data_IF_274908747784
#
_entry.id   IF_274908747784
#
_cell.length_a   1.000
_cell.length_b   1.000
_cell.length_c   1.000
_cell.angle_alpha   90.00
_cell.angle_beta   90.00
_cell.angle_gamma   90.00
#
_symmetry.space_group_name_H-M   'P 1'
#
loop_
_entity.id
_entity.type
_entity.pdbx_description
1 polymer ?
#
# COMPACT_ATOMS: atom_id res chain seq x y z
N UNK A 1 1.84 18.20 -11.75
CA UNK A 1 3.57 18.28 -10.92
C UNK A 1 4.28 16.98 -11.79
N UNK A 2 5.15 16.43 -11.05
CA UNK A 2 6.10 15.47 -11.61
C UNK A 2 6.20 14.57 -10.29
N UNK A 3 6.18 13.65 -11.09
CA UNK A 3 6.54 12.06 -9.67
C UNK A 3 7.94 11.35 -9.94
N UNK A 4 8.50 11.29 -9.02
CA UNK A 4 9.90 10.29 -9.35
C UNK A 4 9.47 9.10 -8.17
N UNK A 5 9.52 7.97 -8.64
CA UNK A 5 9.53 6.70 -7.51
C UNK A 5 10.45 6.11 -7.85
N UNK A 6 11.45 5.80 -6.89
CA UNK A 6 12.56 4.64 -6.73
C UNK A 6 12.21 3.51 -6.13
N UNK A 7 12.26 2.43 -7.14
CA UNK A 7 12.17 1.28 -6.60
C UNK A 7 13.32 1.16 -5.68
N UNK A 8 13.27 0.92 -4.73
CA UNK A 8 14.30 1.00 -3.70
C UNK A 8 15.32 -0.66 -3.80
N UNK A 9 14.55 -1.68 -3.97
CA UNK A 9 15.29 -2.96 -3.76
C UNK A 9 16.13 -3.32 -5.19
N UNK A 10 15.11 -2.63 -6.61
CA UNK A 10 15.87 -2.91 -7.88
C UNK A 10 17.06 -2.06 -7.87
N UNK A 11 17.02 -0.76 -7.11
CA UNK A 11 18.33 -0.03 -7.14
C UNK A 11 19.76 -0.57 -6.94
N UNK A 12 20.57 -0.53 -7.62
CA UNK A 12 21.73 -0.96 -6.90
C UNK A 12 23.18 0.06 -6.92
N UNK A 13 23.35 1.31 -6.46
CA UNK A 13 24.09 2.45 -7.03
C UNK A 13 25.51 2.25 -6.99
N UNK A 14 25.57 1.08 -5.87
CA UNK A 14 27.46 0.76 -6.41
C UNK A 14 28.17 0.21 -7.33
N UNK A 15 26.57 -0.47 -7.72
CA UNK A 15 26.83 -1.55 -9.26
C UNK A 15 27.43 -0.03 -10.56
N UNK A 16 26.04 0.62 -10.56
CA UNK A 16 26.08 1.67 -11.83
C UNK A 16 26.63 2.95 -11.51
N UNK A 17 27.37 3.11 -10.48
CA UNK A 17 27.85 4.29 -9.87
C UNK A 17 27.34 5.51 -10.31
N UNK A 18 26.31 5.37 -9.79
CA UNK A 18 25.19 6.63 -9.78
C UNK A 18 24.52 7.63 -11.04
N UNK A 19 24.25 6.51 -11.98
CA UNK A 19 24.09 6.95 -13.80
C UNK A 19 23.05 8.28 -13.40
N UNK A 20 21.96 8.05 -12.92
CA UNK A 20 20.88 8.85 -12.87
C UNK A 20 21.67 10.23 -12.40
N UNK A 21 22.51 10.61 -11.52
CA UNK A 21 23.09 11.96 -10.83
C UNK A 21 23.58 12.17 -12.36
N UNK A 22 25.07 11.37 -12.40
CA UNK A 22 25.81 11.82 -13.78
C UNK A 22 25.19 12.19 -15.26
N UNK A 23 24.36 11.29 -15.50
CA UNK A 23 23.30 11.91 -16.58
C UNK A 23 22.47 12.97 -16.08
N UNK A 24 21.75 13.28 -15.25
CA UNK A 24 20.97 14.55 -14.89
C UNK A 24 21.38 15.62 -15.68
N UNK A 25 20.33 15.99 -16.56
CA UNK A 25 20.57 17.24 -16.86
C UNK A 25 21.08 18.70 -16.17
N UNK A 26 19.64 18.60 -15.03
CA UNK A 26 19.33 19.35 -13.94
C UNK A 26 20.43 19.34 -12.98
N UNK A 27 21.37 18.10 -12.63
CA UNK A 27 22.54 17.87 -12.32
C UNK A 27 24.20 18.98 -12.32
N UNK A 28 23.81 18.64 -14.27
CA UNK A 28 25.36 18.92 -14.54
C UNK A 28 25.04 20.38 -14.86
N UNK A 29 24.00 21.06 -14.78
CA UNK A 29 23.82 22.83 -14.66
C UNK A 29 23.68 22.67 -12.80
N UNK A 30 24.00 22.18 -11.98
CA UNK A 30 24.43 22.95 -10.81
C UNK A 30 23.12 22.78 -9.96
N UNK A 31 22.03 22.25 -10.29
CA UNK A 31 20.96 22.09 -9.48
C UNK A 31 21.63 20.55 -8.87
N UNK A 32 20.61 20.65 -7.17
CA UNK A 32 20.34 19.17 -6.93
C UNK A 32 19.24 18.58 -7.10
N UNK A 33 18.41 18.55 -8.07
CA UNK A 33 17.61 17.64 -8.92
C UNK A 33 18.02 16.64 -8.67
N UNK A 34 18.63 15.57 -8.32
CA UNK A 34 19.19 14.25 -7.54
C UNK A 34 19.75 14.57 -6.41
N UNK A 35 20.20 13.50 -5.53
CA UNK A 35 21.11 14.14 -4.45
C UNK A 35 21.14 12.31 -4.04
N UNK A 36 22.52 12.02 -3.12
CA UNK A 36 22.40 10.90 -2.35
C UNK A 36 21.94 11.12 -1.15
N UNK A 37 20.25 10.51 -0.78
CA UNK A 37 20.16 10.31 0.30
C UNK A 37 20.00 8.95 1.50
N UNK A 38 19.03 8.65 1.97
CA UNK A 38 19.32 7.60 2.77
C UNK A 38 19.70 6.02 2.49
N UNK A 39 20.73 5.91 3.06
CA UNK A 39 21.07 4.26 2.93
C UNK A 39 22.11 4.37 1.21
N UNK A 40 22.70 5.55 1.21
CA UNK A 40 23.29 5.81 -0.24
C UNK A 40 22.27 5.79 -0.94
N UNK A 41 21.20 5.56 -1.22
CA UNK A 41 20.48 5.65 -2.49
C UNK A 41 19.94 6.69 -3.02
N UNK A 42 19.94 7.28 -4.26
CA UNK A 42 19.58 8.24 -5.16
C UNK A 42 18.17 8.98 -4.13
N UNK A 43 18.07 9.97 -4.17
CA UNK A 43 16.65 10.99 -4.01
C UNK A 43 16.44 11.63 -4.84
N UNK A 44 15.23 12.14 -5.67
CA UNK A 44 15.23 12.93 -6.78
C UNK A 44 14.04 14.12 -6.30
N UNK A 45 14.46 15.18 -6.57
CA UNK A 45 13.88 16.13 -6.43
C UNK A 45 12.85 16.59 -7.00
N UNK A 46 11.40 16.45 -6.39
CA UNK A 46 10.27 16.72 -7.53
C UNK A 46 9.71 17.85 -7.77
N UNK A 47 10.41 18.70 -7.36
CA UNK A 47 10.43 20.32 -7.77
C UNK A 47 11.38 21.11 -9.00
N UNK A 48 12.59 20.76 -8.25
CA UNK A 48 13.92 20.59 -9.52
C UNK A 48 13.66 19.89 -10.77
N UNK A 49 13.60 18.57 -10.71
CA UNK A 49 13.71 17.44 -11.35
C UNK A 49 12.88 18.18 -12.86
N UNK A 50 13.39 18.18 -14.51
CA UNK A 50 12.50 18.42 -15.30
C UNK A 50 11.52 17.77 -15.68
N UNK A 51 11.69 16.58 -15.34
CA UNK A 51 10.93 15.12 -15.88
C UNK A 51 11.25 14.91 -17.18
N UNK A 52 12.08 14.90 -17.39
CA UNK A 52 12.81 14.61 -19.11
C UNK A 52 13.41 13.06 -19.24
N UNK A 53 13.04 12.17 -18.43
CA UNK A 53 13.30 10.88 -18.24
C UNK A 53 14.56 10.30 -18.70
N UNK A 54 15.61 11.03 -19.01
CA UNK A 54 17.03 10.49 -19.29
C UNK A 54 17.57 9.67 -17.52
N UNK A 55 17.48 10.05 -16.51
CA UNK A 55 17.60 9.05 -15.44
C UNK A 55 16.72 7.60 -15.63
N UNK A 56 15.68 7.35 -16.04
CA UNK A 56 14.72 6.32 -16.25
C UNK A 56 15.47 5.52 -17.31
N UNK A 57 15.75 5.95 -18.99
CA UNK A 57 16.42 5.34 -19.47
C UNK A 57 18.40 5.33 -19.25
N UNK A 58 18.61 5.73 -18.49
CA UNK A 58 20.35 5.49 -17.67
C UNK A 58 20.22 4.64 -16.82
N UNK A 59 18.92 3.92 -16.13
CA UNK A 59 19.15 3.10 -14.94
C UNK A 59 19.90 1.44 -15.42
N UNK A 60 20.40 1.10 -15.56
CA UNK A 60 19.88 -0.63 -15.75
C UNK A 60 19.62 -1.19 -14.93
N UNK A 61 18.95 -1.01 -14.18
CA UNK A 61 18.21 -1.95 -13.07
C UNK A 61 16.07 -1.39 -13.16
N UNK A 62 16.10 -0.75 -14.19
CA UNK A 62 14.93 -0.11 -14.63
C UNK A 62 14.32 0.18 -12.94
N UNK A 63 14.69 0.85 -12.14
CA UNK A 63 14.53 1.13 -10.61
C UNK A 63 13.47 3.10 -10.42
N UNK A 64 14.13 3.75 -11.74
CA UNK A 64 13.75 5.08 -11.29
C UNK A 64 12.38 5.20 -12.50
N UNK A 65 11.28 5.41 -11.70
CA UNK A 65 10.17 5.63 -12.66
C UNK A 65 9.76 7.93 -12.87
N UNK A 66 9.66 7.91 -13.65
CA UNK A 66 9.18 8.85 -13.94
C UNK A 66 7.74 9.69 -14.20
N UNK A 67 6.70 10.00 -13.93
CA UNK A 67 5.38 10.18 -14.11
C UNK A 67 5.19 11.82 -14.53
N UNK A 68 4.81 12.47 -15.63
CA UNK A 68 4.27 13.79 -15.18
C UNK A 68 3.36 13.82 -15.50
N UNK A 69 2.82 14.40 -14.30
CA UNK A 69 0.99 14.16 -13.96
C UNK A 69 0.59 15.75 -14.51
N UNK A 70 -0.37 15.85 -15.17
CA UNK A 70 -1.83 16.84 -15.42
C UNK A 70 -2.20 17.40 -13.51
N UNK A 71 -2.23 18.59 -13.42
CA UNK A 71 -2.41 19.21 -12.70
C UNK A 71 -3.20 19.08 -11.67
N UNK A 72 -4.26 18.58 -12.59
CA UNK A 72 -5.99 18.27 -12.28
C UNK A 72 -6.07 16.85 -11.34
N UNK A 73 -4.59 16.20 -11.14
CA UNK A 73 -4.73 15.05 -10.24
C UNK A 73 -3.67 15.16 -9.06
N UNK A 74 -3.63 16.60 -8.83
CA UNK A 74 -2.46 17.01 -7.46
C UNK A 74 -3.78 16.71 -6.15
N UNK A 75 -4.37 16.46 -6.41
CA UNK A 75 -5.79 16.67 -5.70
C UNK A 75 -5.98 15.20 -4.58
N UNK A 76 -5.67 14.21 -4.94
CA UNK A 76 -5.56 12.59 -4.92
C UNK A 76 -4.83 11.93 -4.25
N UNK A 77 -3.34 12.11 -3.90
CA UNK A 77 -2.45 11.97 -2.83
C UNK A 77 -2.79 10.88 -1.75
N UNK A 78 -3.51 9.87 -1.74
CA UNK A 78 -4.09 9.45 -0.04
C UNK A 78 -3.08 9.10 0.72
N UNK A 79 -1.88 8.16 0.22
CA UNK A 79 -0.79 7.93 0.91
C UNK A 79 0.37 7.11 0.33
N UNK A 80 1.28 7.94 0.38
CA UNK A 80 2.75 7.64 0.43
C UNK A 80 3.94 6.96 0.93
N UNK A 81 4.65 5.97 0.67
CA UNK A 81 5.89 5.41 1.34
C UNK A 81 6.77 6.28 1.10
N UNK A 82 6.83 7.55 2.00
CA UNK A 82 8.13 8.46 1.93
C UNK A 82 8.44 9.04 0.80
N UNK A 83 9.84 9.43 0.78
CA UNK A 83 10.20 10.37 -0.59
C UNK A 83 10.77 9.03 -1.15
N UNK A 84 10.10 9.56 -2.75
CA UNK A 84 10.41 8.81 -3.86
C UNK A 84 9.83 7.56 -4.01
N UNK A 85 8.92 7.16 -2.72
CA UNK A 85 8.07 5.69 -2.69
C UNK A 85 7.04 5.22 -3.65
N UNK A 86 6.20 4.26 -3.67
CA UNK A 86 4.75 4.26 -3.91
C UNK A 86 3.69 5.17 -3.64
N UNK A 87 3.11 5.60 -4.81
CA UNK A 87 1.62 6.85 -3.90
C UNK A 87 1.34 6.08 -4.61
N UNK A 88 0.05 6.14 -3.96
CA UNK A 88 -1.76 5.70 -3.79
C UNK A 88 -2.62 6.95 -3.84
N UNK A 89 -3.15 6.79 -5.25
CA UNK A 89 -4.29 7.47 -5.56
C UNK A 89 -5.46 7.04 -5.25
N UNK A 90 -6.79 7.81 -4.38
CA UNK A 90 -7.86 7.69 -4.67
C UNK A 90 -7.97 5.93 -3.65
N UNK A 91 -9.05 5.96 -2.91
CA UNK A 91 -9.82 4.61 -2.28
C UNK A 91 -11.08 3.79 -3.26
N UNK A 92 -11.24 3.09 -3.16
CA UNK A 92 -12.30 2.23 -3.42
C UNK A 92 -13.25 2.61 -1.95
N UNK A 93 -14.40 2.45 -2.25
CA UNK A 93 -15.62 2.96 -1.49
C UNK A 93 -16.45 1.93 -1.09
N UNK A 94 -16.13 1.40 -0.10
CA UNK A 94 -16.76 0.40 1.14
C UNK A 94 -18.53 0.80 0.77
N UNK A 95 -18.98 -0.08 0.17
CA UNK A 95 -21.21 0.20 0.14
C UNK A 95 -21.26 -0.95 0.94
N UNK A 96 -22.08 -0.58 2.14
CA UNK A 96 -23.19 -1.54 2.51
C UNK A 96 -23.75 -2.59 2.23
N UNK A 97 -23.89 -3.58 2.21
CA UNK A 97 -25.25 -4.38 1.67
C UNK A 97 -24.28 -5.11 0.39
N UNK A 98 -23.26 -4.50 -0.22
CA UNK A 98 -22.94 -4.77 -1.62
C UNK A 98 -21.65 -5.47 -1.60
N UNK A 99 -21.21 -6.28 -2.52
CA UNK A 99 -19.27 -6.51 -3.15
C UNK A 99 -18.74 -6.06 -3.66
N UNK A 100 -17.87 -4.95 -3.65
CA UNK A 100 -17.03 -3.79 -3.99
C UNK A 100 -15.93 -4.85 -4.84
N UNK A 101 -15.86 -4.88 -5.84
CA UNK A 101 -14.22 -6.02 -6.91
C UNK A 101 -13.50 -4.25 -6.70
N UNK A 102 -12.06 -5.23 -6.53
CA UNK A 102 -11.31 -4.30 -6.83
C UNK A 102 -9.97 -5.22 -7.48
N UNK A 103 -9.85 -4.26 -9.20
CA UNK A 103 -9.70 -4.86 -10.11
C UNK A 103 -8.22 -4.31 -10.32
N UNK A 104 -6.97 -4.64 -10.86
CA UNK A 104 -5.59 -4.46 -11.48
C UNK A 104 -4.69 -5.13 -11.54
N UNK A 105 -3.61 -4.85 -11.64
CA UNK A 105 -2.27 -5.95 -11.93
C UNK A 105 -1.55 -5.70 -10.29
N UNK A 106 -0.25 -6.51 -10.66
CA UNK A 106 0.62 -6.26 -8.82
C UNK A 106 0.98 -5.59 -8.94
N UNK A 107 0.91 -4.60 -7.78
CA UNK A 107 1.86 -3.65 -7.64
C UNK A 107 1.33 -2.35 -7.68
N UNK A 108 0.12 -2.03 -8.19
CA UNK A 108 -0.82 -0.69 -8.21
C UNK A 108 -1.62 -0.26 -6.73
N UNK A 109 -1.23 -0.86 -5.74
CA UNK A 109 -1.81 -0.83 -4.54
C UNK A 109 -2.96 -0.72 -3.99
N UNK A 110 -3.49 -2.70 -4.52
CA UNK A 110 -4.81 -3.11 -3.55
C UNK A 110 -4.88 -3.53 -2.36
N UNK A 111 -3.24 -4.42 -1.76
CA UNK A 111 -3.35 -4.72 -0.57
C UNK A 111 -2.69 -3.07 0.24
N UNK A 112 -2.22 -2.26 -0.17
CA UNK A 112 -2.26 -0.71 0.25
C UNK A 112 -3.90 -0.26 0.87
N UNK A 113 -4.81 -0.61 -0.44
CA UNK A 113 -6.03 0.20 0.28
C UNK A 113 -6.88 -0.63 0.84
N UNK A 114 -6.55 -2.23 1.02
CA UNK A 114 -7.39 -2.91 2.32
C UNK A 114 -6.58 -2.92 3.36
N UNK A 115 -5.36 -2.31 3.24
CA UNK A 115 -4.70 -2.08 4.83
C UNK A 115 -5.43 -0.66 5.03
N UNK A 116 -5.70 0.21 4.40
CA UNK A 116 -6.40 1.65 4.61
C UNK A 116 -7.50 1.73 5.14
N UNK A 117 -8.12 0.68 4.02
CA UNK A 117 -9.79 0.86 5.30
C UNK A 117 -9.87 -0.05 6.03
N UNK A 118 -8.91 -1.30 5.97
CA UNK A 118 -9.47 -1.57 7.73
C UNK A 118 -8.57 -0.82 9.03
N UNK A 119 -7.70 0.45 8.72
CA UNK A 119 -7.43 0.86 9.20
C UNK A 119 -6.27 0.60 10.19
N UNK A 120 -5.55 -0.27 9.68
CA UNK A 120 -4.17 -0.97 9.77
C UNK A 120 -3.37 0.10 9.64
N UNK A 121 -2.94 1.12 8.34
CA UNK A 121 -2.34 1.93 8.32
C UNK A 121 -3.34 3.16 7.47
N UNK A 122 -2.91 3.97 8.69
CA UNK A 122 -3.08 5.81 8.64
C UNK A 122 -3.57 6.37 6.92
N UNK A 123 -4.03 6.90 6.51
CA UNK A 123 -3.56 7.68 5.46
C UNK A 123 -2.31 9.15 5.56
N UNK A 124 -1.53 9.15 4.63
CA UNK A 124 -0.63 10.58 5.16
C UNK A 124 -0.98 11.52 3.96
N UNK A 125 -1.50 11.06 3.10
CA UNK A 125 -1.86 12.67 2.24
C UNK A 125 -0.43 12.89 1.48
N UNK A 126 0.81 11.95 1.47
CA UNK A 126 2.22 12.50 1.12
C UNK A 126 3.21 13.52 1.84
N UNK A 127 2.12 13.79 3.24
CA UNK A 127 2.58 14.82 3.74
C UNK A 127 4.14 14.03 4.75
N UNK A 128 4.96 13.35 4.85
CA UNK A 128 5.78 12.84 5.07
C UNK A 128 5.55 12.91 6.93
N UNK A 129 4.46 12.35 7.49
CA UNK A 129 4.20 12.85 9.05
C UNK A 129 3.09 11.63 9.04
N UNK A 130 2.75 11.18 10.04
CA UNK A 130 1.22 10.61 10.53
C UNK A 130 0.61 11.42 10.89
N UNK A 131 -0.77 11.33 10.54
CA UNK A 131 -2.00 12.65 11.01
C UNK A 131 -2.49 11.59 11.85
N UNK A 132 -3.52 12.36 12.70
CA UNK A 132 -4.35 11.98 13.51
C UNK A 132 -5.81 12.20 12.35
N UNK A 133 -6.71 11.19 13.12
CA UNK A 133 -8.33 10.31 12.66
C UNK A 133 -9.13 12.14 11.99
N UNK A 134 -9.13 12.97 12.76
CA UNK A 134 -9.51 14.08 12.63
C UNK A 134 -8.64 14.78 11.43
N UNK A 135 -7.98 15.21 11.68
CA UNK A 135 -6.84 15.48 10.23
C UNK A 135 -7.47 14.65 8.79
N UNK A 136 -7.76 13.13 8.76
CA UNK A 136 -7.83 12.51 7.96
C UNK A 136 -9.30 12.67 7.31
N UNK A 137 -10.02 12.80 8.37
CA UNK A 137 -11.51 12.55 7.96
C UNK A 137 -12.01 14.05 7.82
N UNK A 138 -11.29 15.34 7.67
CA UNK A 138 -11.02 16.47 7.11
C UNK A 138 -11.13 16.61 5.26
N UNK A 139 -9.55 15.91 5.38
CA UNK A 139 -9.43 15.61 3.67
C UNK A 139 -10.11 14.72 3.02
N UNK A 140 -11.41 13.77 3.93
CA UNK A 140 -12.11 13.38 2.91
C UNK A 140 -13.29 14.09 2.97
N UNK A 141 -13.63 15.14 3.44
CA UNK A 141 -14.66 15.65 3.82
C UNK A 141 -16.08 15.96 2.53
N UNK A 142 -17.39 15.30 2.59
CA UNK A 142 -17.98 15.33 1.24
C UNK A 142 -18.04 14.55 0.66
N UNK A 143 -17.25 13.14 1.05
CA UNK A 143 -17.41 12.14 -0.05
C UNK A 143 -17.79 11.01 1.61
N UNK A 144 -18.29 10.05 0.83
CA UNK A 144 -18.65 8.74 1.18
C UNK A 144 -17.69 7.86 2.38
N UNK A 145 -16.50 8.19 2.15
CA UNK A 145 -15.25 7.94 2.71
C UNK A 145 -15.18 8.54 4.00
N UNK A 146 -15.72 9.52 3.64
CA UNK A 146 -15.52 10.63 5.76
C UNK A 146 -16.45 9.97 6.70
N UNK A 147 -17.54 9.80 5.99
CA UNK A 147 -18.25 9.10 7.17
C UNK A 147 -17.55 7.19 7.45
N UNK A 148 -17.24 6.71 6.59
CA UNK A 148 -16.72 5.25 6.81
C UNK A 148 -15.59 5.08 7.65
N UNK A 149 -14.58 6.44 7.61
CA UNK A 149 -13.04 6.90 8.49
C UNK A 149 -13.37 7.24 9.84
N UNK A 150 -14.66 7.89 10.31
CA UNK A 150 -15.24 8.46 11.25
C UNK A 150 -15.76 7.17 11.66
N UNK A 151 -16.31 5.92 11.47
CA UNK A 151 -16.75 4.94 12.25
C UNK A 151 -15.66 3.85 12.73
N UNK A 152 -14.47 4.34 11.99
CA UNK A 152 -13.51 3.39 11.81
C UNK A 152 -12.83 4.10 13.79
N UNK A 153 -12.36 4.94 13.33
CA UNK A 153 -12.12 6.30 14.07
C UNK A 153 -12.35 6.00 15.81
N UNK A 154 -13.89 5.90 15.87
CA UNK A 154 -14.54 5.65 16.76
C UNK A 154 -15.15 4.12 17.64
N UNK A 155 -13.97 3.56 16.77
CA UNK A 155 -14.39 2.05 16.54
C UNK A 155 -15.79 1.25 16.88
N UNK A 156 -16.89 2.14 16.28
CA UNK A 156 -17.82 1.36 15.43
C UNK A 156 -17.82 0.03 14.68
N UNK A 157 -16.96 0.33 14.01
CA UNK A 157 -16.99 -1.08 12.87
C UNK A 157 -15.47 -1.67 13.06
N UNK A 158 -15.28 -2.91 13.32
CA UNK A 158 -14.08 -3.66 13.28
C UNK A 158 -14.36 -4.11 12.14
N UNK A 159 -13.21 -3.91 11.41
CA UNK A 159 -12.76 -4.59 9.60
C UNK A 159 -12.11 -6.08 9.79
N UNK A 160 -12.16 -7.36 8.77
CA UNK A 160 -11.79 -8.42 9.37
C UNK A 160 -10.96 -8.46 7.94
N UNK A 161 -9.75 -8.63 7.90
CA UNK A 161 -8.94 -9.08 6.44
C UNK A 161 -8.31 -10.32 6.31
N UNK A 162 -8.66 -11.08 5.37
CA UNK A 162 -7.93 -12.14 4.76
C UNK A 162 -6.49 -11.79 4.23
N UNK A 163 -5.60 -12.28 5.22
CA UNK A 163 -4.10 -12.41 4.86
C UNK A 163 -4.13 -12.67 3.89
N UNK A 164 -3.08 -11.87 2.39
CA UNK A 164 -2.51 -12.31 1.66
C UNK A 164 -1.65 -14.03 1.06
N UNK A 165 -1.40 -14.02 2.17
CA UNK A 165 -0.01 -15.31 2.40
C UNK A 165 -0.90 -16.44 3.45
N UNK A 166 -1.61 -16.96 2.96
CA UNK A 166 -2.55 -18.23 3.92
C UNK A 166 -1.63 -18.97 4.52
N UNK A 167 -0.51 -19.20 3.67
CA UNK A 167 0.76 -20.14 3.98
C UNK A 167 1.21 -19.69 5.55
N UNK A 168 1.23 -18.65 5.74
CA UNK A 168 1.84 -17.90 7.10
C UNK A 168 1.28 -18.70 8.45
N UNK A 169 -0.33 -19.08 8.39
CA UNK A 169 -0.52 -19.28 9.13
C UNK A 169 -0.53 -20.20 9.89
N UNK A 170 -0.45 -21.32 9.67
CA UNK A 170 0.69 -22.70 10.56
C UNK A 170 1.75 -21.80 11.17
N UNK A 171 2.17 -21.04 10.71
CA UNK A 171 3.25 -20.77 11.61
C UNK A 171 2.91 -19.82 12.54
N UNK A 172 2.06 -19.16 12.66
CA UNK A 172 1.35 -17.86 14.05
C UNK A 172 0.32 -18.93 14.82
N UNK A 173 -0.10 -20.11 14.50
CA UNK A 173 -1.45 -21.18 14.73
C UNK A 173 -0.98 -22.25 14.72
N UNK A 174 -0.82 -22.79 16.11
CA UNK A 174 -0.85 -24.30 16.42
C UNK A 174 -1.86 -24.90 16.78
N UNK A 175 -2.59 -26.10 16.41
CA UNK A 175 -3.14 -26.99 16.56
C UNK A 175 -4.97 -27.50 15.55
N UNK A 176 -5.99 -27.44 16.54
CA UNK A 176 -6.66 -28.40 15.14
C UNK A 176 -8.05 -26.94 14.91
N UNK A 177 -8.04 -27.71 13.29
CA UNK A 177 -8.85 -26.21 12.68
C UNK A 177 -10.13 -25.70 13.49
N UNK A 178 -10.83 -26.63 14.29
CA UNK A 178 -12.13 -26.60 15.08
C UNK A 178 -11.22 -25.78 15.89
N UNK A 179 -10.33 -26.25 17.18
CA UNK A 179 -9.78 -25.22 18.15
C UNK A 179 -9.45 -23.49 17.74
N UNK A 180 -9.28 -23.78 16.48
CA UNK A 180 -9.09 -22.25 15.96
C UNK A 180 -10.32 -21.74 15.30
N UNK A 181 -10.95 -22.14 14.66
CA UNK A 181 -12.32 -21.77 14.72
C UNK A 181 -13.25 -21.26 15.23
N UNK A 182 -13.22 -22.05 16.56
CA UNK A 182 -14.03 -21.80 17.35
C UNK A 182 -13.53 -20.30 18.82
N UNK A 183 -12.38 -20.33 18.58
CA UNK A 183 -11.28 -19.27 18.95
C UNK A 183 -12.00 -17.81 18.64
N UNK A 184 -12.38 -17.49 17.09
CA UNK A 184 -12.55 -16.23 16.09
C UNK A 184 -14.23 -16.20 16.01
N UNK A 185 -15.18 -17.36 16.28
CA UNK A 185 -16.46 -17.37 15.77
C UNK A 185 -16.99 -16.68 17.15
N UNK A 186 -17.36 -15.36 17.00
CA UNK A 186 -18.12 -14.31 17.24
C UNK A 186 -19.58 -14.10 16.94
N UNK A 187 -19.85 -15.02 16.02
CA UNK A 187 -21.00 -15.04 15.78
C UNK A 187 -22.08 -16.86 15.90
N UNK A 188 -21.47 -17.71 16.47
CA UNK A 188 -22.06 -18.70 16.82
C UNK A 188 -22.39 -20.02 15.50
N UNK A 189 -21.82 -19.09 14.20
CA UNK A 189 -22.01 -19.45 12.59
C UNK A 189 -21.18 -20.99 12.14
N UNK A 190 -20.20 -21.26 13.17
CA UNK A 190 -19.25 -22.18 12.37
C UNK A 190 -19.82 -23.66 11.43
N UNK A 191 -20.66 -23.66 12.64
CA UNK A 191 -21.40 -25.52 12.25
C UNK A 191 -21.88 -25.34 10.72
N UNK A 192 -23.11 -23.70 10.39
CA UNK A 192 -23.80 -23.54 9.16
C UNK A 192 -22.45 -23.73 8.14
N UNK A 193 -21.48 -22.82 8.78
CA UNK A 193 -20.62 -22.37 7.20
C UNK A 193 -19.36 -23.12 7.03
N UNK A 194 -19.38 -24.10 8.52
CA UNK A 194 -18.59 -25.51 7.36
C UNK A 194 -19.34 -26.74 7.23
N UNK A 195 -20.80 -26.26 7.43
CA UNK A 195 -21.93 -27.28 6.48
C UNK A 195 -21.62 -26.79 4.51
N UNK A 196 -21.80 -25.47 4.61
CA UNK A 196 -22.03 -24.92 3.14
C UNK A 196 -20.19 -24.76 2.55
N UNK A 197 -19.79 -24.69 3.78
CA UNK A 197 -18.04 -24.35 2.79
C UNK A 197 -17.54 -26.35 2.82
N UNK A 198 -18.46 -27.05 3.17
CA UNK A 198 -17.62 -28.38 3.16
C UNK A 198 -16.29 -28.35 3.77
N UNK A 199 -16.59 -27.90 5.09
CA UNK A 199 -15.22 -28.24 5.85
C UNK A 199 -15.40 -29.41 7.13
N UNK A 200 -16.29 -30.18 7.01
CA UNK A 200 -16.66 -30.80 8.19
C UNK A 200 -15.97 -32.12 8.17
N UNK A 201 -14.95 -32.22 7.18
CA UNK A 201 -14.13 -33.63 7.29
C UNK A 201 -12.47 -32.69 7.63
N UNK A 202 -12.21 -31.73 7.66
CA UNK A 202 -11.15 -30.79 8.08
C UNK A 202 -11.01 -30.32 9.62
N UNK A 203 -12.29 -30.23 10.06
CA UNK A 203 -12.02 -29.66 11.25
C UNK A 203 -11.70 -30.15 12.47
N UNK A 204 -11.30 -31.19 11.98
CA UNK A 204 -10.36 -32.22 13.46
C UNK A 204 -8.84 -32.50 12.47
N UNK A 205 -8.46 -31.86 11.95
CA UNK A 205 -7.47 -31.85 11.06
C UNK A 205 -6.19 -31.01 12.13
N UNK A 206 -5.18 -31.04 12.24
CA UNK A 206 -4.06 -30.25 12.51
C UNK A 206 -3.75 -29.38 11.34
N UNK A 207 -3.79 -27.98 11.54
CA UNK A 207 -3.42 -26.81 10.47
C UNK A 207 -2.24 -27.22 9.50
N UNK A 208 -1.22 -27.81 9.82
CA UNK A 208 -0.29 -28.25 9.36
C UNK A 208 0.11 -29.17 8.64
N UNK A 209 -1.10 -29.92 8.51
CA UNK A 209 -1.53 -30.98 7.74
C UNK A 209 -2.79 -30.73 6.39
N UNK A 210 -2.94 -29.59 6.65
CA UNK A 210 -3.83 -28.89 5.30
C UNK A 210 -3.46 -28.83 3.98
N UNK A 211 -3.52 -29.12 3.06
CA UNK A 211 -3.35 -29.21 1.77
C UNK A 211 -3.68 -27.56 1.50
#
# INVERSE_FOLDING_TARGET
>A
MRIAVLNRDRCQPKKCDYLCIKFCPKVRTGDEAIVIGEKGKPEISEVLCAGCGICVHKCPFDAIHIVNLPEELESGIVHRYGKNGFSLYGLPVPKRNRVVGLLGPNGIGKSTCVRILSGEIKPNFGEGKELEWDEIIKKFSGSELQEYFRRIANQEIRVSVKPQYVDAIPKFYSGEVRKLLERVDERGLINELAEDLQLKKILDRELRHLS
#
